data_IF_500586160381
#
_entry.id   IF_500586160381
#
_cell.length_a   1.000
_cell.length_b   1.000
_cell.length_c   1.000
_cell.angle_alpha   90.00
_cell.angle_beta   90.00
_cell.angle_gamma   90.00
#
_symmetry.space_group_name_H-M   'P 1'
#
loop_
_entity.id
_entity.type
_entity.pdbx_description
1 polymer ?
#
# COMPACT_ATOMS: atom_id res chain seq x y z
N UNK A 1 8.04 -18.03 -4.74
CA UNK A 1 7.29 -17.63 -3.13
C UNK A 1 6.46 -16.22 -3.46
N UNK A 2 4.88 -16.86 -3.18
CA UNK A 2 4.01 -16.09 -3.35
C UNK A 2 4.17 -14.79 -2.41
N UNK A 3 4.12 -13.71 -2.59
CA UNK A 3 3.81 -12.28 -1.98
C UNK A 3 3.06 -12.34 -1.01
N UNK A 4 1.96 -12.74 -1.63
CA UNK A 4 0.44 -12.98 -1.19
C UNK A 4 -0.06 -13.43 0.54
N UNK A 5 1.04 -13.92 1.18
CA UNK A 5 0.49 -14.73 2.27
C UNK A 5 1.11 -14.05 3.85
N UNK A 6 1.57 -13.17 3.33
CA UNK A 6 2.33 -11.74 4.42
C UNK A 6 2.20 -10.83 4.51
N UNK A 7 0.81 -9.97 3.99
CA UNK A 7 0.68 -8.69 4.52
C UNK A 7 0.62 -8.21 5.87
N UNK A 8 1.26 -7.27 6.42
CA UNK A 8 1.08 -7.10 7.86
C UNK A 8 0.92 -6.05 8.19
N UNK A 9 0.46 -5.63 9.00
CA UNK A 9 -0.13 -4.20 9.58
C UNK A 9 0.62 -3.90 10.08
N UNK A 10 1.07 -2.30 9.96
CA UNK A 10 1.99 -1.16 10.51
C UNK A 10 3.54 -1.14 9.48
N UNK A 11 3.45 -2.68 8.16
CA UNK A 11 4.25 -2.39 7.07
C UNK A 11 3.74 -1.65 6.13
N UNK A 12 4.81 -1.32 5.57
CA UNK A 12 4.79 -0.06 4.41
C UNK A 12 4.99 -0.90 3.18
N UNK A 13 4.25 -1.01 1.52
CA UNK A 13 4.05 -1.37 0.79
C UNK A 13 4.12 -0.09 -0.39
N UNK A 14 4.26 -0.70 -1.20
CA UNK A 14 4.50 -0.50 -2.63
C UNK A 14 3.22 -0.80 -3.49
N UNK A 15 2.06 0.01 -3.86
CA UNK A 15 0.83 -0.40 -4.14
C UNK A 15 0.70 0.23 -5.47
N UNK A 16 -0.09 -0.08 -6.67
CA UNK A 16 -0.39 0.30 -8.08
C UNK A 16 -1.81 0.18 -8.01
N UNK A 17 -2.98 0.69 -7.62
CA UNK A 17 -4.46 0.49 -8.14
C UNK A 17 -4.20 0.89 -9.14
N UNK A 18 -5.27 -0.23 -9.92
CA UNK A 18 -5.95 0.66 -11.23
C UNK A 18 -6.32 1.89 -11.22
N UNK A 19 -6.74 2.53 -10.57
CA UNK A 19 -7.12 4.03 -10.33
C UNK A 19 -6.25 5.15 -10.02
N UNK A 20 -5.05 4.56 -9.78
CA UNK A 20 -4.28 5.73 -9.56
C UNK A 20 -2.85 5.83 -10.87
N UNK A 21 -2.86 6.87 -10.94
CA UNK A 21 -1.90 7.20 -12.06
C UNK A 21 -0.52 6.83 -11.73
N UNK A 22 -0.03 6.46 -10.46
CA UNK A 22 1.13 5.95 -10.20
C UNK A 22 0.69 5.24 -9.23
N UNK A 23 2.57 4.51 -9.04
CA UNK A 23 2.89 3.84 -7.55
C UNK A 23 2.61 4.18 -6.36
N UNK A 24 1.72 3.99 -5.23
CA UNK A 24 2.14 5.15 -4.18
C UNK A 24 2.73 4.16 -3.06
N UNK A 25 3.26 4.69 -2.06
CA UNK A 25 3.87 3.79 -0.65
C UNK A 25 2.69 4.33 0.22
N UNK A 26 2.20 3.01 1.23
CA UNK A 26 1.37 3.33 1.90
C UNK A 26 1.81 2.26 2.85
N UNK A 27 1.34 2.84 4.36
CA UNK A 27 1.10 1.77 5.27
C UNK A 27 -0.38 0.79 5.31
N UNK A 28 0.07 -0.13 5.80
CA UNK A 28 -0.96 -0.90 6.15
C UNK A 28 -1.97 -0.56 7.49
N UNK A 29 -3.32 -0.07 7.31
CA UNK A 29 -3.47 0.00 8.56
C UNK A 29 -4.68 -1.20 9.27
N UNK A 30 -5.42 -1.93 7.95
CA UNK A 30 -6.20 -2.91 8.24
C UNK A 30 -6.40 -4.07 6.89
N UNK A 31 -6.14 -5.12 6.93
CA UNK A 31 -6.95 -6.22 6.46
C UNK A 31 -8.04 -7.09 6.21
N UNK A 32 -8.80 -7.18 5.82
CA UNK A 32 -10.09 -7.69 5.53
C UNK A 32 -10.66 -8.43 4.41
N UNK A 33 -9.86 -10.09 4.67
CA UNK A 33 -10.24 -10.69 3.33
C UNK A 33 -8.93 -10.93 2.59
N UNK A 34 -9.63 -10.36 1.34
CA UNK A 34 -8.75 -10.08 0.07
C UNK A 34 -8.76 -8.75 -0.36
N UNK A 35 -8.97 -7.26 0.53
CA UNK A 35 -8.92 -6.05 0.50
C UNK A 35 -8.04 -5.59 2.04
N UNK A 36 -7.45 -4.25 1.51
CA UNK A 36 -5.99 -3.89 2.31
C UNK A 36 -6.42 -2.27 2.81
N UNK A 37 -6.17 -1.74 3.85
CA UNK A 37 -6.90 -0.42 3.84
C UNK A 37 -5.23 -0.01 3.66
N UNK A 38 -4.75 0.76 3.29
CA UNK A 38 -3.57 1.57 3.56
C UNK A 38 -3.73 3.16 3.66
N UNK A 39 -2.95 3.35 4.10
CA UNK A 39 -2.66 4.72 4.80
C UNK A 39 -1.78 5.43 3.47
N UNK A 40 -1.94 6.69 2.76
CA UNK A 40 -1.14 6.70 1.28
C UNK A 40 -0.08 8.16 2.59
N UNK A 41 1.00 7.69 2.38
CA UNK A 41 2.52 8.38 2.51
C UNK A 41 3.08 9.40 1.43
N UNK A 42 2.74 9.24 -0.23
CA UNK A 42 2.97 10.08 -0.87
C UNK A 42 2.02 9.58 -1.83
N UNK A 43 0.96 11.20 -2.08
CA UNK A 43 0.56 10.84 -3.17
C UNK A 43 1.01 12.34 -4.22
N UNK A 44 0.61 12.22 -5.32
CA UNK A 44 0.66 13.41 -6.62
C UNK A 44 -0.26 14.16 -6.26
N UNK A 45 -0.26 15.11 -6.66
CA UNK A 45 -1.57 16.64 -6.59
C UNK A 45 -2.03 15.88 -8.00
N UNK A 46 -1.86 14.99 -8.41
CA UNK A 46 -3.07 14.52 -9.65
C UNK A 46 -4.03 13.38 -8.95
N UNK A 47 -3.32 12.67 -8.31
CA UNK A 47 -4.25 11.90 -7.02
C UNK A 47 -4.80 12.23 -6.00
N UNK A 48 -4.78 13.80 -5.89
CA UNK A 48 -5.37 14.82 -4.59
C UNK A 48 -6.95 14.31 -4.79
N UNK A 49 -8.00 14.14 -5.60
CA UNK A 49 -9.24 14.05 -5.50
C UNK A 49 -9.71 12.03 -5.68
N UNK A 50 -8.44 11.42 -5.18
CA UNK A 50 -8.72 10.50 -5.18
C UNK A 50 -8.24 9.70 -3.59
N UNK A 51 -7.58 10.90 -2.70
CA UNK A 51 -7.03 10.35 -1.66
C UNK A 51 -8.33 11.75 -0.51
N UNK A 52 -8.52 10.89 0.16
CA UNK A 52 -9.97 12.00 1.32
C UNK A 52 -8.90 12.58 2.21
N UNK A 53 -9.06 13.30 2.97
CA UNK A 53 -8.49 13.91 3.60
C UNK A 53 -7.73 12.82 5.04
N UNK A 54 -8.29 11.80 5.24
CA UNK A 54 -7.71 10.78 6.15
C UNK A 54 -6.69 9.96 5.27
N UNK A 55 -6.26 10.34 4.11
CA UNK A 55 -5.25 9.41 3.29
C UNK A 55 -5.56 7.82 3.72
N UNK A 56 -6.77 7.81 3.40
CA UNK A 56 -7.28 5.88 3.10
C UNK A 56 -7.57 5.54 2.20
N UNK A 57 -6.92 4.73 1.38
CA UNK A 57 -7.03 3.83 0.21
C UNK A 57 -7.22 2.53 0.52
N UNK A 58 -8.18 1.72 0.39
CA UNK A 58 -9.13 0.63 0.08
C UNK A 58 -8.47 0.18 -1.06
N UNK A 59 -7.58 -1.02 -1.50
CA UNK A 59 -7.24 -2.01 -2.53
C UNK A 59 -7.28 -3.10 -2.54
N UNK A 60 -7.32 -3.97 -3.76
CA UNK A 60 -7.00 -4.96 -3.72
C UNK A 60 -5.93 -5.93 -3.63
N UNK A 61 -5.44 -6.62 -3.02
CA UNK A 61 -4.19 -7.92 -2.63
C UNK A 61 -3.40 -8.01 -3.87
N UNK A 62 -4.47 -8.07 -4.81
CA UNK A 62 -3.75 -7.81 -6.77
C UNK A 62 -2.86 -6.93 -6.75
N UNK A 63 -3.69 -5.82 -6.17
CA UNK A 63 -2.95 -4.06 -6.33
C UNK A 63 -1.16 -4.02 -5.52
N UNK A 64 -1.15 -4.70 -4.40
CA UNK A 64 0.14 -4.83 -4.22
C UNK A 64 0.92 -5.46 -4.77
N UNK A 65 2.21 -4.26 -4.76
CA UNK A 65 3.87 -4.99 -5.68
C UNK A 65 4.62 -5.87 -4.70
N UNK A 66 5.05 -4.93 -3.81
CA UNK A 66 5.97 -5.41 -2.40
C UNK A 66 5.99 -4.52 -1.39
N UNK A 67 6.20 -5.27 -0.51
CA UNK A 67 6.97 -4.88 0.70
C UNK A 67 8.25 -4.03 0.73
N UNK A 68 8.53 -3.21 1.07
CA UNK A 68 9.28 -1.64 1.73
C UNK A 68 10.24 -1.75 2.72
N UNK A 69 9.83 -3.40 3.28
CA UNK A 69 11.00 -3.57 4.85
C UNK A 69 11.84 -3.71 4.29
N UNK A 70 12.64 -2.63 4.90
CA UNK A 70 14.18 -2.81 4.75
C UNK A 70 15.22 -3.71 5.23
N UNK A 71 15.30 -4.73 4.27
CA UNK A 71 16.58 -5.73 5.07
C UNK A 71 17.39 -4.57 5.13
N UNK A 72 17.83 -4.18 6.02
CA UNK A 72 19.23 -4.03 6.67
C UNK A 72 19.82 -5.01 7.68
N UNK A 73 20.16 -5.96 6.59
CA UNK A 73 21.31 -6.58 7.34
C UNK A 73 22.30 -6.28 7.71
N UNK A 74 22.51 -5.83 9.09
CA UNK A 74 24.04 -5.60 9.42
C UNK A 74 24.86 -6.91 9.64
N UNK A 75 25.53 -6.41 9.03
CA UNK A 75 26.61 -8.35 8.66
C UNK A 75 27.65 -7.65 9.80
#
# INVERSE_FOLDING_TARGET
MNVIENIQVGERYKVQPRHFHRTFIGNVKSVEGSTIVFEVENYDLVDQEKVDESRLVTVDISDVKYSMKNNYFFS
#
